data_IF_847682406536
#
_entry.id   IF_847682406536
#
_cell.length_a   1.000
_cell.length_b   1.000
_cell.length_c   1.000
_cell.angle_alpha   90.00
_cell.angle_beta   90.00
_cell.angle_gamma   90.00
#
_symmetry.space_group_name_H-M   'P 1'
#
loop_
_entity.id
_entity.type
_entity.pdbx_description
1 polymer ?
#
# COMPACT_ATOMS: atom_id res chain seq x y z
N UNK A 1 -15.88 -22.80 -20.33
CA UNK A 1 -15.20 -23.99 -19.35
C UNK A 1 -14.14 -23.47 -19.49
N UNK A 2 -12.73 -22.79 -20.21
CA UNK A 2 -12.34 -22.16 -19.70
C UNK A 2 -11.78 -20.43 -19.04
N UNK A 3 -13.01 -19.77 -19.34
CA UNK A 3 -13.35 -18.98 -18.56
C UNK A 3 -13.39 -18.66 -17.04
N UNK A 4 -14.48 -19.87 -16.35
CA UNK A 4 -14.31 -20.33 -15.08
C UNK A 4 -13.27 -21.10 -14.19
N UNK A 5 -12.50 -22.01 -15.27
CA UNK A 5 -11.35 -22.08 -14.80
C UNK A 5 -10.05 -20.84 -14.21
N UNK A 6 -10.11 -20.15 -15.33
CA UNK A 6 -9.31 -18.96 -15.06
C UNK A 6 -9.68 -17.96 -14.25
N UNK A 7 -10.61 -18.15 -13.73
CA UNK A 7 -11.15 -17.21 -12.82
C UNK A 7 -10.80 -17.75 -11.06
N UNK A 8 -11.21 -19.07 -11.52
CA UNK A 8 -11.26 -19.81 -10.04
C UNK A 8 -9.24 -19.49 -9.94
N UNK A 9 -8.48 -19.74 -10.48
CA UNK A 9 -7.11 -19.71 -10.55
C UNK A 9 -6.45 -18.26 -10.77
N UNK A 10 -7.26 -17.18 -10.56
CA UNK A 10 -6.73 -15.94 -10.41
C UNK A 10 -7.15 -15.91 -8.69
N UNK A 11 -7.92 -16.91 -8.29
CA UNK A 11 -8.09 -16.49 -6.85
C UNK A 11 -7.70 -17.11 -6.30
N UNK A 12 -6.54 -18.19 -6.32
CA UNK A 12 -5.61 -18.86 -6.43
C UNK A 12 -4.21 -18.46 -6.15
N UNK A 13 -4.11 -17.42 -7.42
CA UNK A 13 -2.82 -16.70 -7.57
C UNK A 13 -2.65 -15.38 -6.39
N UNK A 14 -4.11 -14.83 -6.82
CA UNK A 14 -4.03 -13.92 -5.31
C UNK A 14 -4.00 -13.88 -4.62
N UNK A 15 -4.44 -14.87 -3.59
CA UNK A 15 -4.29 -15.74 -2.05
C UNK A 15 -2.85 -15.58 -1.80
N UNK A 16 -2.03 -16.25 -3.30
CA UNK A 16 -0.59 -16.63 -2.89
C UNK A 16 0.03 -15.53 -3.08
N UNK A 17 -0.23 -14.55 -3.70
CA UNK A 17 0.12 -13.30 -4.28
C UNK A 17 0.19 -11.77 -3.13
N UNK A 18 -0.91 -12.19 -2.53
CA UNK A 18 -0.85 -10.86 -1.34
C UNK A 18 -0.36 -11.54 -0.12
N UNK A 19 0.01 -12.71 0.41
CA UNK A 19 1.13 -13.16 1.17
C UNK A 19 2.49 -12.44 0.64
N UNK A 20 2.94 -12.60 -0.82
CA UNK A 20 4.25 -12.18 -1.16
C UNK A 20 4.30 -10.26 -1.00
N UNK A 21 3.31 -10.00 -1.57
CA UNK A 21 2.67 -8.27 -1.58
C UNK A 21 3.07 -7.96 -0.20
N UNK A 22 1.89 -8.55 1.17
CA UNK A 22 2.35 -7.48 2.30
C UNK A 22 3.36 -7.81 3.34
N UNK A 23 4.31 -9.32 3.30
CA UNK A 23 5.42 -9.64 3.56
C UNK A 23 6.64 -8.62 3.05
N UNK A 24 6.72 -8.44 1.91
CA UNK A 24 7.89 -7.48 0.82
C UNK A 24 7.51 -6.24 0.92
N UNK A 25 6.38 -5.46 1.66
CA UNK A 25 6.16 -4.11 1.37
C UNK A 25 5.54 -3.51 2.71
N UNK A 26 5.25 -4.57 3.67
CA UNK A 26 4.91 -4.22 4.92
C UNK A 26 5.60 -4.30 6.07
N UNK A 27 4.63 -5.10 7.34
CA UNK A 27 5.13 -5.18 8.41
C UNK A 27 6.19 -5.67 8.87
N UNK A 28 6.20 -7.02 7.95
CA UNK A 28 7.79 -8.01 7.93
C UNK A 28 8.69 -7.48 7.43
N UNK A 29 8.65 -6.69 6.16
CA UNK A 29 9.98 -6.31 5.61
C UNK A 29 10.58 -4.96 6.67
N UNK A 30 9.90 -4.18 7.06
CA UNK A 30 10.00 -3.44 8.27
C UNK A 30 10.56 -4.12 9.28
N UNK A 31 10.30 -4.73 9.67
CA UNK A 31 10.88 -5.40 11.03
C UNK A 31 11.79 -6.19 10.65
N UNK A 32 12.16 -6.84 9.91
CA UNK A 32 13.69 -7.36 9.27
C UNK A 32 14.15 -5.96 8.80
N UNK A 33 14.29 -4.86 8.36
CA UNK A 33 15.22 -4.48 8.57
C UNK A 33 15.95 -3.84 9.67
N UNK A 34 14.63 -3.53 10.83
CA UNK A 34 15.04 -2.81 12.16
C UNK A 34 16.01 -3.80 12.75
N UNK A 35 15.81 -5.44 12.16
CA UNK A 35 16.09 -6.82 13.13
C UNK A 35 17.91 -6.70 12.40
N UNK A 36 17.86 -5.92 11.24
CA UNK A 36 19.62 -5.93 10.38
C UNK A 36 20.14 -4.72 10.84
N UNK A 37 19.58 -3.55 11.76
CA UNK A 37 20.24 -2.35 12.19
C UNK A 37 20.07 -1.56 11.44
N UNK A 38 18.61 -1.03 10.70
CA UNK A 38 18.07 -0.15 9.40
C UNK A 38 18.45 1.38 10.28
N UNK A 39 19.07 2.18 10.04
CA UNK A 39 18.60 3.57 10.50
C UNK A 39 17.70 4.22 9.92
N UNK A 40 16.89 5.30 10.63
CA UNK A 40 15.58 5.98 10.73
C UNK A 40 15.77 6.44 9.04
N UNK A 41 17.03 6.76 8.19
CA UNK A 41 16.97 7.11 6.67
C UNK A 41 16.98 6.15 6.20
N UNK A 42 17.28 4.74 6.49
CA UNK A 42 17.32 3.94 5.90
C UNK A 42 15.64 3.32 5.96
N UNK A 43 14.79 3.36 7.35
CA UNK A 43 13.67 3.06 7.43
C UNK A 43 12.38 3.72 6.30
N UNK A 44 12.67 5.22 6.51
CA UNK A 44 12.05 5.83 5.55
C UNK A 44 12.13 5.73 4.14
N UNK A 45 13.34 5.37 3.62
CA UNK A 45 13.75 4.73 2.04
C UNK A 45 13.09 3.91 1.96
N UNK A 46 12.99 2.89 2.47
CA UNK A 46 12.07 1.98 2.68
C UNK A 46 10.57 2.03 2.33
N UNK A 47 9.95 3.04 3.28
CA UNK A 47 8.19 3.57 3.07
C UNK A 47 8.32 4.41 1.81
N UNK A 48 9.12 4.94 1.16
CA UNK A 48 9.72 5.29 0.23
C UNK A 48 9.10 4.48 -1.24
N UNK A 49 9.62 3.11 -1.21
CA UNK A 49 10.32 2.44 -2.42
C UNK A 49 8.38 2.06 -3.40
N UNK A 50 7.64 1.73 -2.29
CA UNK A 50 6.08 1.40 -2.80
C UNK A 50 5.64 2.88 -3.86
N UNK A 51 5.85 4.34 -3.34
CA UNK A 51 5.68 5.41 -3.83
C UNK A 51 6.16 5.65 -5.17
N UNK A 52 7.91 5.23 -5.06
CA UNK A 52 8.40 5.48 -6.28
C UNK A 52 7.90 4.64 -7.47
N UNK A 53 7.79 3.42 -7.14
CA UNK A 53 7.30 2.08 -7.88
C UNK A 53 5.82 2.53 -8.80
N UNK A 54 4.72 3.68 -7.66
CA UNK A 54 3.89 3.94 -8.06
C UNK A 54 4.21 5.14 -9.32
N UNK A 55 5.55 5.78 -9.54
CA UNK A 55 5.70 7.05 -10.39
C UNK A 55 5.95 5.88 -11.79
N UNK A 56 6.16 4.48 -11.87
CA UNK A 56 6.47 3.70 -13.04
C UNK A 56 5.10 3.46 -13.67
N UNK A 57 4.15 2.96 -13.17
CA UNK A 57 2.56 2.38 -13.27
C UNK A 57 2.46 3.06 -14.70
N UNK A 58 2.75 4.24 -14.95
CA UNK A 58 1.81 4.94 -16.74
C UNK A 58 3.29 4.29 -17.92
N UNK A 59 4.05 3.45 -17.25
CA UNK A 59 4.33 2.73 -18.24
C UNK A 59 4.22 1.66 -18.78
N UNK A 60 3.07 0.42 -17.92
CA UNK A 60 2.09 -0.34 -18.80
C UNK A 60 0.99 0.44 -20.04
N UNK A 61 1.03 1.62 -19.78
CA UNK A 61 0.18 1.98 -21.22
C UNK A 61 1.46 2.27 -22.80
N UNK A 62 2.49 2.28 -22.39
CA UNK A 62 3.02 1.98 -23.37
C UNK A 62 4.03 0.38 -23.89
N UNK A 63 3.60 -0.43 -22.95
CA UNK A 63 4.37 -1.75 -23.11
C UNK A 63 3.29 -2.08 -24.03
N UNK A 64 3.73 -2.89 -25.19
CA UNK A 64 3.48 -3.44 -26.12
C UNK A 64 3.89 -5.30 -26.02
N UNK A 65 2.56 -6.09 -26.21
CA UNK A 65 3.05 -7.40 -26.46
C UNK A 65 1.43 -7.92 -25.68
N UNK A 66 1.46 -8.94 -25.16
CA UNK A 66 0.61 -9.74 -24.38
C UNK A 66 0.74 -9.35 -23.21
N UNK A 67 -0.70 -8.93 -22.48
CA UNK A 67 -0.47 -8.46 -21.07
C UNK A 67 -0.04 -9.51 -20.38
N UNK A 68 -0.95 -11.00 -20.77
CA UNK A 68 -0.16 -11.87 -19.78
C UNK A 68 1.19 -12.29 -19.66
N UNK A 69 1.77 -12.47 -20.98
CA UNK A 69 3.61 -12.10 -21.08
C UNK A 69 3.89 -11.87 -20.07
N UNK A 70 3.52 -10.39 -20.41
CA UNK A 70 4.25 -9.11 -19.81
C UNK A 70 4.24 -9.35 -18.51
N UNK A 71 3.14 -9.14 -17.85
CA UNK A 71 2.26 -9.76 -16.21
C UNK A 71 3.17 -10.93 -15.54
N UNK A 72 3.34 -11.76 -16.55
CA UNK A 72 4.04 -13.07 -15.80
C UNK A 72 5.37 -12.94 -15.92
N UNK A 73 6.17 -12.04 -16.87
CA UNK A 73 7.17 -12.07 -16.79
C UNK A 73 8.34 -11.13 -15.71
N UNK A 74 7.37 -9.91 -15.73
CA UNK A 74 7.65 -9.11 -14.81
C UNK A 74 7.80 -9.56 -13.03
N UNK A 75 6.10 -9.97 -13.17
CA UNK A 75 6.05 -10.61 -12.09
C UNK A 75 7.31 -11.61 -11.69
N UNK A 76 8.22 -12.59 -12.16
CA UNK A 76 8.71 -13.67 -11.96
C UNK A 76 10.18 -12.90 -11.65
N UNK A 77 10.11 -11.63 -12.78
CA UNK A 77 11.71 -11.00 -12.11
C UNK A 77 11.78 -10.29 -11.32
N UNK A 78 10.34 -9.98 -10.50
CA UNK A 78 10.30 -9.16 -9.46
C UNK A 78 10.17 -9.89 -8.47
N UNK A 79 9.92 -10.91 -8.28
CA UNK A 79 10.06 -11.86 -7.08
C UNK A 79 11.40 -12.60 -7.23
N UNK A 80 11.53 -13.08 -8.28
CA UNK A 80 13.13 -13.47 -8.24
C UNK A 80 14.57 -11.93 -7.71
N UNK A 81 14.02 -11.02 -7.98
CA UNK A 81 15.38 -9.76 -7.59
C UNK A 81 14.94 -9.30 -6.01
N UNK A 82 14.07 -9.64 -5.48
CA UNK A 82 13.86 -10.12 -3.88
C UNK A 82 14.18 -10.54 -3.40
N UNK A 83 14.51 -11.86 -3.78
CA UNK A 83 15.32 -13.18 -3.02
C UNK A 83 16.39 -12.30 -2.23
N UNK A 84 17.41 -11.40 -2.90
CA UNK A 84 18.43 -11.40 -2.18
C UNK A 84 18.20 -10.41 -0.97
N UNK A 85 17.03 -9.46 -0.97
CA UNK A 85 16.46 -8.75 -0.07
C UNK A 85 15.45 -9.79 1.17
N UNK A 86 15.36 -10.79 0.94
CA UNK A 86 15.20 -12.03 2.06
C UNK A 86 16.55 -12.53 2.46
N UNK A 87 17.62 -12.74 1.69
CA UNK A 87 18.56 -13.35 2.35
C UNK A 87 19.66 -12.38 2.93
N UNK A 88 19.63 -10.81 2.90
CA UNK A 88 20.57 -9.56 3.14
C UNK A 88 21.10 -10.06 4.50
N UNK A 89 20.60 -10.88 5.29
CA UNK A 89 20.88 -11.03 6.85
C UNK A 89 22.48 -12.05 6.51
N UNK A 90 22.70 -12.82 5.99
CA UNK A 90 23.99 -13.79 5.65
C UNK A 90 25.18 -12.83 4.69
N UNK A 91 24.59 -11.63 4.43
CA UNK A 91 26.26 -10.83 4.00
C UNK A 91 26.38 -9.98 5.24
N UNK A 92 27.38 -9.57 5.27
CA UNK A 92 28.41 -8.46 5.96
C UNK A 92 27.79 -7.52 6.58
N UNK A 93 27.78 -7.22 7.83
CA UNK A 93 26.71 -5.92 8.08
C UNK A 93 27.21 -4.61 6.84
N UNK A 94 27.98 -3.95 7.22
CA UNK A 94 27.84 -3.02 5.71
C UNK A 94 26.78 -3.35 4.79
N UNK A 95 26.95 -4.45 4.45
CA UNK A 95 25.80 -4.75 3.09
C UNK A 95 24.28 -4.99 3.57
N UNK A 96 24.05 -5.32 4.44
CA UNK A 96 22.93 -5.74 4.53
C UNK A 96 21.54 -4.35 4.52
N UNK A 97 21.66 -3.66 4.85
CA UNK A 97 20.49 -2.66 4.25
C UNK A 97 20.90 -2.23 3.37
N UNK A 98 21.75 -1.93 2.63
CA UNK A 98 21.65 -1.19 1.34
C UNK A 98 21.34 -2.51 0.14
N UNK A 99 22.03 -3.68 0.27
CA UNK A 99 20.96 -4.87 -0.28
C UNK A 99 19.64 -5.08 -0.38
N UNK A 100 19.32 -4.83 0.90
CA UNK A 100 17.64 -4.58 1.37
C UNK A 100 16.78 -3.90 0.44
N UNK A 101 17.36 -2.83 0.51
CA UNK A 101 16.60 -1.38 0.18
C UNK A 101 17.36 -1.47 -1.21
N UNK A 102 17.84 -1.76 -1.98
CA UNK A 102 18.50 -1.72 -3.61
C UNK A 102 17.36 -2.87 -4.14
N UNK A 103 17.16 -4.39 -3.45
CA UNK A 103 16.80 -5.38 -4.11
C UNK A 103 15.23 -5.31 -3.91
N UNK A 104 14.56 -4.86 -2.87
CA UNK A 104 13.13 -4.76 -2.38
C UNK A 104 12.65 -3.10 -3.39
N UNK A 105 13.42 -2.62 -3.96
CA UNK A 105 13.13 -1.15 -4.64
C UNK A 105 13.27 -1.84 -6.10
N UNK A 106 14.19 -2.71 -6.75
CA UNK A 106 14.38 -3.56 -7.78
C UNK A 106 12.81 -3.71 -7.91
N UNK A 107 12.86 -4.81 -7.11
CA UNK A 107 11.49 -5.96 -7.51
C UNK A 107 9.92 -4.90 -7.28
N UNK A 108 9.96 -3.64 -6.80
CA UNK A 108 8.59 -2.91 -6.65
C UNK A 108 8.66 -2.38 -7.98
N UNK A 109 9.96 -1.65 -8.22
CA UNK A 109 9.68 -1.01 -9.58
C UNK A 109 9.48 -1.90 -10.99
N UNK A 110 9.77 -3.54 -10.77
CA UNK A 110 9.73 -4.05 -11.77
C UNK A 110 7.82 -4.75 -11.78
N UNK A 111 7.70 -4.58 -10.32
CA UNK A 111 6.24 -5.12 -10.69
C UNK A 111 5.07 -3.88 -10.53
N UNK A 112 5.03 -3.10 -10.65
CA UNK A 112 4.90 -1.59 -10.75
C UNK A 112 3.60 -1.32 -11.54
N UNK A 113 3.95 -1.58 -12.85
CA UNK A 113 3.24 -2.11 -14.04
C UNK A 113 2.32 -2.77 -14.55
N UNK A 114 2.75 -4.09 -13.39
CA UNK A 114 1.72 -5.24 -13.59
C UNK A 114 0.38 -5.10 -13.11
N UNK A 115 0.25 -4.46 -11.97
CA UNK A 115 -1.29 -4.43 -11.59
C UNK A 115 -2.13 -3.42 -12.58
N UNK A 116 -1.70 -2.66 -13.61
CA UNK A 116 -2.37 -2.29 -14.68
C UNK A 116 -2.87 -3.33 -15.51
N UNK A 117 -1.59 -3.91 -16.27
CA UNK A 117 -1.56 -5.46 -17.37
C UNK A 117 -2.73 -6.09 -16.87
N UNK A 118 -2.59 -6.26 -15.04
CA UNK A 118 -3.48 -7.29 -14.59
C UNK A 118 -5.03 -7.10 -14.97
N UNK A 119 -5.20 -5.55 -14.42
CA UNK A 119 -6.50 -5.43 -14.19
C UNK A 119 -7.05 -5.04 -15.37
N UNK A 120 -6.54 -4.93 -16.51
CA UNK A 120 -7.12 -4.69 -17.55
C UNK A 120 -7.04 -5.98 -18.32
N UNK A 121 -6.48 -6.95 -18.35
CA UNK A 121 -6.66 -8.55 -18.47
C UNK A 121 -7.96 -8.77 -17.94
N UNK A 122 -7.92 -9.02 -16.75
CA UNK A 122 -8.75 -9.29 -15.73
C UNK A 122 -9.89 -8.60 -16.15
N UNK A 123 -10.77 -7.53 -16.93
CA UNK A 123 -11.51 -6.95 -16.98
C UNK A 123 -11.92 -7.83 -18.33
N UNK A 124 -11.65 -7.81 -19.42
CA UNK A 124 -11.92 -8.70 -20.67
C UNK A 124 -12.25 -9.78 -20.21
N UNK A 125 -11.96 -11.04 -19.32
CA UNK A 125 -11.83 -11.80 -18.89
C UNK A 125 -13.01 -11.89 -17.97
N UNK A 126 -13.55 -11.18 -16.99
CA UNK A 126 -14.45 -11.58 -16.21
C UNK A 126 -15.69 -10.72 -16.84
N UNK A 127 -16.91 -11.44 -17.36
CA UNK A 127 -17.92 -10.84 -17.72
C UNK A 127 -19.20 -9.30 -17.12
N UNK A 128 -19.29 -8.55 -18.12
CA UNK A 128 -19.07 -7.14 -16.94
C UNK A 128 -20.85 -6.86 -15.88
N UNK A 129 -21.41 -7.91 -15.95
CA UNK A 129 -22.55 -8.14 -15.24
C UNK A 129 -22.40 -9.19 -13.95
N UNK A 130 -20.64 -9.53 -13.84
CA UNK A 130 -20.01 -10.77 -12.83
C UNK A 130 -19.20 -10.11 -12.22
N UNK A 131 -18.73 -8.64 -12.67
CA UNK A 131 -17.19 -7.87 -12.13
C UNK A 131 -17.74 -7.73 -11.30
N UNK A 132 -18.36 -7.17 -10.30
CA UNK A 132 -18.58 -6.41 -9.08
C UNK A 132 -18.88 -7.57 -8.26
N UNK A 133 -18.99 -8.87 -8.32
CA UNK A 133 -19.42 -9.80 -7.38
C UNK A 133 -17.79 -11.01 -7.52
N UNK A 134 -17.21 -10.56 -8.27
CA UNK A 134 -16.05 -11.43 -8.40
C UNK A 134 -14.76 -10.56 -8.04
N UNK A 135 -14.80 -9.50 -8.61
CA UNK A 135 -13.73 -8.30 -7.81
C UNK A 135 -13.96 -8.49 -6.23
N UNK A 136 -15.32 -8.37 -5.54
CA UNK A 136 -16.06 -8.08 -4.61
C UNK A 136 -15.33 -9.21 -3.93
N UNK A 137 -16.05 -10.69 -3.83
CA UNK A 137 -15.40 -11.73 -3.45
C UNK A 137 -13.87 -12.39 -3.31
N UNK A 138 -13.52 -11.89 -4.22
CA UNK A 138 -11.88 -11.82 -4.46
C UNK A 138 -11.23 -10.49 -3.80
N UNK A 139 -11.35 -9.62 -3.38
CA UNK A 139 -11.09 -8.34 -2.72
C UNK A 139 -10.74 -8.79 -1.24
N UNK A 140 -12.70 -8.94 -1.28
CA UNK A 140 -12.58 -9.72 0.56
C UNK A 140 -11.57 -10.78 0.81
N UNK A 141 -12.07 -11.86 0.56
CA UNK A 141 -10.45 -13.09 0.96
C UNK A 141 -9.28 -12.99 0.68
N UNK A 142 -8.59 -11.86 -0.24
CA UNK A 142 -7.45 -11.33 -0.27
C UNK A 142 -7.10 -10.43 1.12
N UNK A 143 -8.06 -9.85 0.98
CA UNK A 143 -7.62 -9.02 2.17
C UNK A 143 -8.07 -9.71 3.59
N UNK A 144 -8.96 -11.11 3.89
CA UNK A 144 -8.73 -11.85 5.23
C UNK A 144 -7.23 -12.68 5.06
N UNK A 145 -6.58 -12.90 3.77
CA UNK A 145 -5.78 -13.72 3.83
C UNK A 145 -4.79 -12.91 4.28
N UNK A 146 -4.33 -11.82 3.52
CA UNK A 146 -3.68 -10.56 3.64
C UNK A 146 -3.31 -10.43 5.16
N UNK A 147 -4.60 -9.88 5.98
CA UNK A 147 -4.46 -9.65 7.26
C UNK A 147 -4.04 -10.38 8.15
N UNK A 148 -4.55 -12.16 7.69
CA UNK A 148 -4.38 -13.19 8.64
C UNK A 148 -2.45 -13.63 8.50
N UNK A 149 -1.92 -13.65 7.19
CA UNK A 149 -1.00 -13.70 6.92
C UNK A 149 0.11 -12.54 7.54
N UNK A 150 -0.49 -11.51 7.48
CA UNK A 150 0.29 -10.26 8.55
C UNK A 150 0.40 -11.01 10.04
N UNK A 151 -0.30 -11.69 10.70
CA UNK A 151 -0.55 -12.04 12.47
C UNK A 151 0.39 -13.25 11.98
N UNK A 152 0.49 -14.31 11.66
CA UNK A 152 1.70 -15.86 11.31
C UNK A 152 2.46 -15.30 10.89
N UNK A 153 3.10 -13.88 10.28
CA UNK A 153 4.16 -13.93 10.23
C UNK A 153 4.81 -12.98 11.11
N UNK A 154 4.12 -11.88 11.78
CA UNK A 154 4.62 -12.05 13.37
C UNK A 154 5.04 -13.12 14.19
N UNK A 155 4.08 -13.71 14.35
CA UNK A 155 4.02 -14.67 15.12
C UNK A 155 5.08 -15.72 14.93
N UNK A 156 5.51 -16.05 13.26
CA UNK A 156 6.92 -16.96 13.06
C UNK A 156 8.17 -15.75 13.28
N UNK A 157 8.48 -14.40 13.12
CA UNK A 157 9.12 -13.86 13.44
C UNK A 157 9.64 -13.99 15.11
N UNK A 158 8.68 -13.84 15.92
CA UNK A 158 8.56 -13.70 17.05
C UNK A 158 9.38 -15.11 17.55
N UNK A 159 8.88 -16.50 17.05
CA UNK A 159 9.01 -17.36 17.91
C UNK A 159 10.84 -18.09 17.04
N UNK A 160 11.48 -17.16 16.34
CA UNK A 160 13.00 -17.89 16.20
C UNK A 160 13.73 -16.46 16.18
N UNK A 161 15.07 -16.52 16.74
CA UNK A 161 15.93 -15.36 16.97
C UNK A 161 15.96 -14.39 15.76
N UNK A 162 15.55 -13.01 15.65
CA UNK A 162 15.87 -12.24 14.92
C UNK A 162 17.69 -12.96 14.50
N UNK A 163 17.56 -12.10 12.71
CA UNK A 163 17.31 -12.12 11.71
C UNK A 163 16.62 -13.50 11.40
N UNK A 164 16.17 -14.28 11.65
CA UNK A 164 15.88 -15.66 11.26
C UNK A 164 14.31 -15.96 11.06
N UNK A 165 13.99 -15.42 12.11
CA UNK A 165 12.43 -15.29 12.02
C UNK A 165 11.83 -14.50 10.68
N UNK A 166 12.26 -13.43 10.29
CA UNK A 166 11.98 -12.69 9.21
C UNK A 166 12.34 -13.38 7.70
N UNK A 167 13.47 -13.90 7.60
CA UNK A 167 14.09 -14.24 6.82
C UNK A 167 13.11 -15.94 6.29
N UNK A 168 12.91 -16.07 7.49
CA UNK A 168 11.74 -17.02 6.97
C UNK A 168 10.75 -16.86 6.23
N UNK A 169 10.06 -16.22 7.10
CA UNK A 169 8.52 -15.34 6.43
C UNK A 169 8.77 -14.92 4.81
N UNK A 170 9.98 -14.21 4.81
CA UNK A 170 10.23 -13.89 3.23
C UNK A 170 10.45 -14.48 2.42
N UNK A 171 11.44 -15.64 2.45
CA UNK A 171 11.48 -16.85 1.68
C UNK A 171 10.16 -17.35 1.47
N UNK A 172 9.31 -18.53 2.34
CA UNK A 172 8.24 -18.58 2.30
C UNK A 172 7.06 -17.39 1.40
N UNK A 173 7.11 -15.86 1.70
CA UNK A 173 6.79 -15.04 0.90
C UNK A 173 7.29 -15.04 -0.30
N UNK A 174 8.25 -15.00 -0.97
CA UNK A 174 9.27 -15.11 -2.66
C UNK A 174 8.46 -16.27 -2.72
N UNK A 175 8.32 -17.49 -2.16
CA UNK A 175 8.03 -18.97 -2.94
C UNK A 175 6.35 -19.17 -3.20
N UNK A 176 5.51 -18.67 -2.32
CA UNK A 176 4.10 -18.32 -2.81
C UNK A 176 3.91 -17.25 -3.65
N UNK A 177 5.05 -15.93 -3.89
CA UNK A 177 4.48 -15.14 -5.19
C UNK A 177 5.27 -15.81 -6.35
N UNK A 178 6.17 -17.00 -6.01
CA UNK A 178 6.45 -17.55 -7.19
C UNK A 178 5.71 -18.63 -7.52
N UNK A 179 5.27 -19.43 -7.00
CA UNK A 179 3.73 -19.89 -7.15
C UNK A 179 2.79 -19.45 -7.82
N UNK A 180 2.47 -18.32 -6.88
CA UNK A 180 1.46 -16.88 -7.81
C UNK A 180 1.75 -16.95 -9.36
N UNK A 181 3.03 -16.53 -9.66
CA UNK A 181 3.34 -16.45 -11.17
C UNK A 181 3.21 -17.33 -11.78
N UNK A 182 3.41 -19.06 -11.24
CA UNK A 182 2.63 -20.52 -12.32
C UNK A 182 1.30 -20.45 -12.55
N UNK A 183 0.88 -19.88 -11.42
CA UNK A 183 -0.77 -19.83 -11.51
C UNK A 183 -1.47 -18.63 -12.87
N UNK A 184 -0.52 -17.89 -12.33
CA UNK A 184 -0.83 -16.70 -13.50
C UNK A 184 -0.72 -17.37 -14.95
N UNK A 185 0.13 -17.57 -15.15
CA UNK A 185 0.75 -18.75 -16.28
C UNK A 185 -0.26 -19.16 -16.89
N UNK A 186 -1.06 -20.20 -15.97
CA UNK A 186 -2.47 -21.14 -15.88
C UNK A 186 -3.48 -20.50 -16.83
N UNK A 187 -3.35 -18.96 -16.35
CA UNK A 187 -5.28 -18.38 -16.92
C UNK A 187 -5.00 -18.36 -18.43
N UNK A 188 -6.22 -18.32 -18.84
CA UNK A 188 -6.32 -17.97 -20.53
C UNK A 188 -6.50 -16.02 -20.33
N UNK A 189 -5.93 -15.80 -22.08
CA UNK A 189 -5.77 -14.25 -22.45
C UNK A 189 -6.75 -14.18 -23.36
N UNK A 190 -7.96 -13.44 -23.09
CA UNK A 190 -8.59 -12.88 -24.19
C UNK A 190 -8.28 -11.71 -24.98
N UNK A 191 -8.88 -11.76 -26.23
CA UNK A 191 -8.67 -10.47 -27.10
C UNK A 191 -9.04 -9.24 -26.54
N UNK A 192 -7.76 -8.17 -26.68
CA UNK A 192 -7.88 -7.24 -26.11
C UNK A 192 -8.80 -6.23 -26.56
N UNK A 193 -9.73 -5.65 -25.61
CA UNK A 193 -10.62 -4.69 -25.91
C UNK A 193 -9.95 -3.29 -26.53
N UNK A 194 -10.52 -2.74 -27.26
CA UNK A 194 -10.57 -1.00 -27.57
C UNK A 194 -10.12 -0.56 -26.76
N UNK A 195 -8.74 0.48 -26.70
CA UNK A 195 -8.78 1.21 -25.71
C UNK A 195 -8.31 2.58 -26.28
N UNK A 196 -8.86 4.03 -26.09
CA UNK A 196 -8.27 4.77 -25.99
C UNK A 196 -6.95 5.30 -26.54
N UNK A 197 -6.07 6.34 -27.11
CA UNK A 197 -4.87 6.56 -27.05
C UNK A 197 -4.72 7.05 -25.60
N UNK A 198 -3.67 6.41 -24.82
CA UNK A 198 -3.16 6.98 -23.57
C UNK A 198 -2.69 8.27 -23.37
N UNK A 199 -1.69 8.78 -24.29
CA UNK A 199 -1.71 10.84 -24.79
C UNK A 199 -2.94 11.39 -24.81
N UNK A 200 -4.46 10.97 -25.13
CA UNK A 200 -5.64 11.45 -25.37
C UNK A 200 -6.19 11.96 -24.11
N UNK A 201 -6.17 10.52 -23.05
CA UNK A 201 -6.59 10.76 -22.19
C UNK A 201 -6.27 11.34 -21.08
N UNK A 202 -4.78 11.44 -21.07
CA UNK A 202 -4.15 12.03 -20.06
C UNK A 202 -3.45 13.65 -20.32
N UNK A 203 -3.45 13.84 -21.28
CA UNK A 203 -4.15 15.56 -22.11
C UNK A 203 -5.61 16.30 -22.09
N UNK A 204 -6.91 15.46 -21.89
CA UNK A 204 -7.71 15.59 -21.32
C UNK A 204 -7.90 15.92 -19.56
N UNK A 205 -7.36 15.06 -18.91
CA UNK A 205 -7.38 14.66 -17.33
C UNK A 205 -6.12 16.30 -17.08
N UNK A 206 -5.52 16.64 -17.65
CA UNK A 206 -4.41 16.98 -17.20
C UNK A 206 -4.64 18.54 -17.27
N UNK A 207 -5.90 19.10 -18.39
CA UNK A 207 -6.40 20.06 -18.85
C UNK A 207 -7.89 20.81 -18.00
N UNK A 208 -7.88 20.05 -17.26
CA UNK A 208 -9.17 19.98 -16.20
C UNK A 208 -8.42 20.47 -14.89
N UNK A 209 -8.96 22.04 -14.73
CA UNK A 209 -8.62 22.91 -13.70
C UNK A 209 -8.81 22.35 -12.48
N UNK A 210 -9.85 21.84 -12.33
CA UNK A 210 -10.64 21.01 -10.99
C UNK A 210 -10.00 20.51 -10.41
N UNK A 211 -9.69 18.85 -11.44
CA UNK A 211 -9.16 18.01 -11.34
C UNK A 211 -7.95 18.22 -10.81
N UNK A 212 -6.59 19.32 -10.98
CA UNK A 212 -5.27 19.87 -10.96
C UNK A 212 -5.31 20.03 -9.23
N UNK A 213 -6.48 21.11 -9.27
CA UNK A 213 -7.01 21.20 -7.88
C UNK A 213 -7.07 20.10 -6.56
N UNK A 214 -7.67 19.13 -6.95
CA UNK A 214 -8.31 17.60 -6.57
C UNK A 214 -6.67 17.27 -6.06
N UNK A 215 -5.87 16.84 -7.37
CA UNK A 215 -4.52 15.93 -7.68
C UNK A 215 -3.48 16.57 -6.37
N UNK A 216 -3.51 17.78 -6.72
CA UNK A 216 -2.37 18.85 -5.39
C UNK A 216 -3.20 18.71 -3.95
N UNK A 217 -4.47 18.45 -3.66
CA UNK A 217 -5.28 17.73 -2.06
C UNK A 217 -4.41 16.49 -1.94
N UNK A 218 -4.78 15.61 -3.22
CA UNK A 218 -3.87 14.03 -3.24
C UNK A 218 -2.39 14.08 -2.60
N UNK A 219 -1.43 14.87 -3.36
CA UNK A 219 0.00 14.94 -3.40
C UNK A 219 0.31 15.58 -2.09
N UNK A 220 -0.49 16.65 -1.31
CA UNK A 220 -0.13 17.50 0.13
C UNK A 220 -0.63 16.50 0.86
N UNK A 221 -2.08 15.32 1.18
CA UNK A 221 -2.38 14.50 1.64
C UNK A 221 -1.15 13.42 2.09
N UNK A 222 -0.79 12.76 1.00
CA UNK A 222 0.05 11.52 1.24
C UNK A 222 1.19 12.35 1.44
N UNK A 223 1.80 13.14 1.07
CA UNK A 223 2.82 13.77 1.92
C UNK A 223 2.84 13.71 3.16
N UNK A 224 2.01 14.29 3.58
CA UNK A 224 1.78 14.40 5.21
C UNK A 224 1.86 13.41 5.44
N UNK A 225 0.80 12.11 5.50
CA UNK A 225 0.67 10.93 5.93
C UNK A 225 1.91 10.16 6.22
N UNK A 226 2.79 10.56 4.91
CA UNK A 226 4.41 9.82 4.59
C UNK A 226 5.33 10.56 5.40
N UNK A 227 5.09 11.72 5.77
CA UNK A 227 6.05 12.39 7.03
C UNK A 227 5.98 10.90 8.20
N UNK A 228 4.92 10.76 8.74
CA UNK A 228 4.92 9.97 10.03
C UNK A 228 5.10 8.39 9.72
N UNK A 229 4.29 8.16 8.43
CA UNK A 229 3.99 6.51 8.22
C UNK A 229 5.12 5.31 7.70
N UNK A 230 6.73 5.36 7.78
CA UNK A 230 7.19 4.68 7.37
C UNK A 230 8.38 4.81 9.22
N UNK A 231 7.50 5.61 9.88
CA UNK A 231 7.81 5.62 11.60
C UNK A 231 6.64 4.59 12.25
N UNK A 232 6.02 4.55 11.88
CA UNK A 232 4.48 3.73 13.08
C UNK A 232 5.27 2.15 13.38
N UNK A 233 5.50 1.29 12.55
CA UNK A 233 5.72 0.10 13.28
C UNK A 233 7.21 0.20 13.91
N UNK A 234 7.89 1.03 13.71
CA UNK A 234 9.73 1.28 14.42
C UNK A 234 9.21 1.67 15.34
N UNK A 235 8.05 2.73 15.57
CA UNK A 235 7.96 3.10 16.81
C UNK A 235 7.22 2.33 17.74
N UNK A 236 6.40 1.55 16.85
CA UNK A 236 5.35 0.64 18.08
C UNK A 236 6.30 -0.62 18.48
N UNK A 237 7.73 -1.03 17.60
CA UNK A 237 8.31 -2.03 18.25
C UNK A 237 9.60 -1.50 19.17
N UNK A 238 10.13 -0.25 18.98
CA UNK A 238 11.03 -0.26 19.36
C UNK A 238 10.87 0.97 20.74
N UNK A 239 9.91 1.93 20.71
CA UNK A 239 9.49 3.09 21.80
C UNK A 239 8.23 1.84 22.13
N UNK A 240 7.52 1.62 21.52
CA UNK A 240 5.96 0.85 22.36
C UNK A 240 6.08 -0.19 23.11
N UNK A 241 6.96 -1.30 22.46
CA UNK A 241 7.94 -2.46 22.87
C UNK A 241 6.93 -3.59 22.91
N UNK A 242 6.06 -3.60 21.24
CA UNK A 242 4.66 -4.42 20.74
C UNK A 242 6.58 -5.34 20.21
N UNK A 243 5.52 -6.61 20.47
CA UNK A 243 6.59 -7.90 19.58
C UNK A 243 5.44 -8.27 18.29
N UNK A 244 6.07 -8.45 17.15
CA UNK A 244 6.10 -8.54 15.58
C UNK A 244 4.30 -9.13 16.24
N UNK A 245 3.94 -9.90 16.94
CA UNK A 245 2.75 -10.55 16.94
C UNK A 245 1.59 -9.82 17.36
N UNK A 246 1.81 -8.96 17.94
CA UNK A 246 1.16 -7.73 18.31
C UNK A 246 0.78 -6.66 17.22
N UNK A 247 1.54 -6.50 16.75
CA UNK A 247 1.68 -5.40 15.37
C UNK A 247 0.81 -6.47 14.63
N UNK A 248 1.20 -7.66 14.04
CA UNK A 248 -0.35 -8.53 13.70
C UNK A 248 -1.06 -8.60 13.97
N UNK A 249 -1.31 -9.20 15.38
CA UNK A 249 -2.69 -8.32 15.69
C UNK A 249 -3.30 -6.69 15.31
N UNK A 250 -2.78 -6.03 16.00
CA UNK A 250 -3.17 -4.59 15.38
C UNK A 250 -3.80 -4.35 14.08
N UNK A 251 -2.99 -5.01 13.13
CA UNK A 251 -3.19 -4.88 11.64
C UNK A 251 -4.94 -6.09 11.73
N UNK A 252 -5.16 -6.98 12.20
CA UNK A 252 -6.39 -7.85 12.50
C UNK A 252 -7.13 -7.31 12.91
N UNK A 253 -7.49 -5.85 14.15
CA UNK A 253 -7.85 -5.35 14.69
C UNK A 253 -8.78 -4.31 13.68
N UNK A 254 -7.86 -3.70 12.71
CA UNK A 254 -7.92 -2.36 11.85
C UNK A 254 -8.70 -2.96 11.09
N UNK A 255 -8.30 -4.42 10.26
CA UNK A 255 -8.94 -4.76 8.90
C UNK A 255 -10.60 -5.35 9.50
N UNK A 256 -10.84 -5.91 10.68
CA UNK A 256 -11.93 -6.08 11.08
C UNK A 256 -13.08 -4.90 11.50
N UNK A 257 -12.49 -4.39 11.70
CA UNK A 257 -13.26 -3.25 12.17
C UNK A 257 -13.52 -2.26 11.09
N UNK A 258 -12.74 -2.33 9.77
CA UNK A 258 -13.09 -1.58 8.83
C UNK A 258 -14.42 -2.41 8.30
N UNK A 259 -14.67 -3.35 8.11
CA UNK A 259 -16.12 -4.17 7.94
C UNK A 259 -17.14 -3.59 8.39
N UNK A 260 -16.74 -2.76 9.75
CA UNK A 260 -18.27 -2.01 9.89
C UNK A 260 -18.14 -0.35 10.08
N UNK A 261 -16.90 0.06 9.54
CA UNK A 261 -17.40 1.30 9.25
C UNK A 261 -17.38 1.88 8.18
N UNK A 262 -17.13 1.09 6.98
CA UNK A 262 -17.51 1.00 5.84
C UNK A 262 -18.90 1.04 5.29
N UNK A 263 -19.72 0.74 6.09
CA UNK A 263 -20.91 0.71 5.63
C UNK A 263 -21.74 1.99 6.24
N UNK A 264 -21.21 2.17 6.94
CA UNK A 264 -21.47 3.72 8.09
C UNK A 264 -21.04 4.61 7.03
N UNK A 265 -19.80 4.71 6.46
CA UNK A 265 -19.72 5.83 5.72
C UNK A 265 -20.02 5.70 4.49
N UNK A 266 -20.57 5.19 3.92
CA UNK A 266 -21.21 4.93 2.76
C UNK A 266 -22.94 5.19 3.24
N UNK A 267 -23.28 5.24 3.79
CA UNK A 267 -24.83 5.72 4.14
C UNK A 267 -24.10 7.35 4.51
N UNK A 268 -23.63 7.35 5.33
CA UNK A 268 -23.97 8.98 5.77
C UNK A 268 -23.20 9.83 4.28
N UNK A 269 -22.48 9.49 3.15
CA UNK A 269 -21.85 9.97 2.04
C UNK A 269 -23.12 10.39 1.26
N UNK A 270 -24.34 9.37 1.56
CA UNK A 270 -25.73 9.53 0.74
C UNK A 270 -26.53 10.34 1.58
N UNK A 271 -26.26 10.57 2.85
CA UNK A 271 -27.02 11.62 3.14
C UNK A 271 -26.29 12.86 3.32
N UNK A 272 -24.94 13.33 3.51
CA UNK A 272 -24.23 14.68 3.85
C UNK A 272 -23.11 14.75 2.67
N UNK A 273 -23.52 13.45 1.62
CA UNK A 273 -22.13 13.79 0.72
C UNK A 273 -20.97 13.12 0.49
N UNK A 274 -19.81 12.93 -0.25
CA UNK A 274 -19.00 12.50 -0.16
C UNK A 274 -17.62 13.59 1.00
N UNK A 275 -17.99 14.88 0.50
CA UNK A 275 -17.29 15.93 1.24
C UNK A 275 -17.19 15.78 2.58
N UNK A 276 -18.09 16.03 3.13
CA UNK A 276 -18.10 15.58 4.20
C UNK A 276 -17.69 13.94 5.08
N UNK A 277 -18.12 13.42 4.04
CA UNK A 277 -16.99 11.84 5.28
C UNK A 277 -15.91 12.25 4.85
N UNK A 278 -15.05 12.66 3.44
CA UNK A 278 -13.83 13.01 2.71
C UNK A 278 -12.94 13.84 4.28
N UNK A 279 -13.65 14.73 4.60
CA UNK A 279 -13.25 15.97 5.62
C UNK A 279 -13.01 14.99 6.75
N UNK A 280 -14.39 14.91 7.32
CA UNK A 280 -14.38 13.64 8.48
C UNK A 280 -13.27 12.53 8.81
N UNK A 281 -13.16 11.82 8.14
CA UNK A 281 -12.15 10.56 7.74
C UNK A 281 -10.72 11.25 7.94
N UNK A 282 -11.14 12.12 7.25
CA UNK A 282 -9.34 12.90 6.96
C UNK A 282 -8.76 13.37 8.62
N UNK A 283 -9.73 14.03 9.11
CA UNK A 283 -9.66 14.91 10.51
C UNK A 283 -9.55 13.27 11.39
N UNK A 284 -10.07 12.45 11.33
CA UNK A 284 -9.80 11.29 12.40
C UNK A 284 -8.64 10.53 12.01
N UNK A 285 -7.95 10.41 10.48
CA UNK A 285 -6.67 9.98 10.29
C UNK A 285 -5.43 11.27 10.61
N UNK A 286 -5.84 12.56 10.98
CA UNK A 286 -5.20 13.34 11.39
C UNK A 286 -5.00 13.27 12.91
N UNK A 287 -5.67 13.32 13.42
CA UNK A 287 -5.47 13.06 14.99
C UNK A 287 -4.58 11.50 15.63
N UNK A 288 -4.64 10.63 14.40
CA UNK A 288 -3.61 8.93 14.58
C UNK A 288 -2.42 9.22 15.21
N UNK A 289 -1.57 9.96 15.02
CA UNK A 289 -0.07 10.42 15.70
C UNK A 289 -0.04 10.47 17.13
N UNK A 290 -1.04 11.10 17.51
CA UNK A 290 -1.19 11.14 19.01
C UNK A 290 -1.32 9.93 19.96
N UNK A 291 -2.63 9.04 19.51
CA UNK A 291 -3.09 7.73 19.54
C UNK A 291 -1.51 7.03 19.80
N UNK A 292 -0.98 7.19 18.31
CA UNK A 292 0.88 6.69 18.50
C UNK A 292 1.76 7.03 19.87
N UNK A 293 1.31 8.38 19.96
CA UNK A 293 2.96 9.14 20.84
C UNK A 293 2.26 8.72 22.31
N UNK A 294 0.92 8.89 22.25
CA UNK A 294 0.76 8.51 23.70
C UNK A 294 0.62 7.16 24.56
N UNK A 295 0.61 6.19 23.72
CA UNK A 295 1.00 4.79 23.70
C UNK A 295 2.29 4.23 24.35
N UNK A 296 2.41 3.64 25.29
CA UNK A 296 3.75 2.88 25.92
C UNK A 296 3.66 1.73 26.18
N UNK A 297 4.81 1.08 26.53
CA UNK A 297 5.09 -0.64 27.10
C UNK A 297 3.89 -0.41 28.52
N UNK A 298 3.77 0.60 29.36
CA UNK A 298 3.23 0.47 31.02
C UNK A 298 2.14 1.02 30.26
N UNK A 299 1.27 1.61 29.20
CA UNK A 299 -0.09 2.14 28.48
C UNK A 299 -0.29 1.97 27.44
N UNK A 300 -0.34 0.54 27.05
CA UNK A 300 -0.66 0.07 25.66
C UNK A 300 -1.72 0.80 24.81
N UNK A 301 -3.02 0.81 25.97
CA UNK A 301 -4.39 1.18 25.03
C UNK A 301 -4.05 1.97 24.09
N UNK A 302 -3.85 3.24 24.01
CA UNK A 302 -3.76 4.30 22.79
C UNK A 302 -3.52 3.85 21.75
N UNK A 303 -2.27 2.53 21.47
CA UNK A 303 -1.97 1.70 20.40
C UNK A 303 -2.87 0.35 19.68
N UNK A 304 -3.59 0.18 21.17
CA UNK A 304 -4.47 -0.82 20.63
C UNK A 304 -5.87 0.63 19.94
N UNK A 305 -6.80 1.42 20.53
CA UNK A 305 -7.31 2.32 20.42
C UNK A 305 -7.07 3.05 18.87
N UNK A 306 -5.55 3.06 19.00
CA UNK A 306 -5.28 3.63 16.83
C UNK A 306 -5.62 2.67 16.13
N UNK A 307 -5.32 1.11 16.34
CA UNK A 307 -6.10 0.08 15.42
C UNK A 307 -7.56 0.56 14.78
N UNK A 308 -8.38 0.78 15.78
CA UNK A 308 -9.66 1.14 15.79
C UNK A 308 -9.69 2.34 15.11
N UNK A 309 -9.16 3.36 15.34
CA UNK A 309 -9.07 4.64 14.73
C UNK A 309 -8.81 4.72 13.28
N UNK A 310 -7.51 3.58 12.65
CA UNK A 310 -6.96 3.38 11.52
C UNK A 310 -8.34 2.98 10.93
N UNK A 311 -8.70 1.67 11.10
CA UNK A 311 -10.20 1.64 10.29
C UNK A 311 -11.24 2.23 10.03
N UNK A 312 -11.96 3.24 11.00
CA UNK A 312 -12.19 4.35 11.04
C UNK A 312 -12.19 5.55 10.00
N UNK A 313 -10.56 6.12 9.88
CA UNK A 313 -10.65 7.04 8.81
C UNK A 313 -10.13 6.39 7.91
N UNK A 314 -9.63 5.12 7.21
CA UNK A 314 -8.92 4.72 6.21
C UNK A 314 -10.30 4.09 5.25
N UNK A 315 -11.28 3.71 5.99
CA UNK A 315 -12.25 2.69 5.29
C UNK A 315 -13.06 3.56 4.82
N UNK A 316 -13.35 4.93 5.27
CA UNK A 316 -14.39 6.22 4.55
C UNK A 316 -12.96 6.97 3.07
N UNK A 317 -12.00 7.18 3.99
CA UNK A 317 -11.41 7.79 3.27
C UNK A 317 -10.72 7.88 1.78
N UNK A 318 -10.13 6.28 1.63
CA UNK A 318 -9.84 5.57 1.16
C UNK A 318 -10.89 5.77 -0.70
N UNK A 319 -12.53 5.30 -0.21
CA UNK A 319 -12.88 5.59 -0.92
C UNK A 319 -13.45 6.62 -1.33
N UNK A 320 -13.43 7.67 -0.43
CA UNK A 320 -14.15 8.91 -0.84
C UNK A 320 -13.05 9.82 -1.75
N UNK A 321 -11.81 9.51 -1.50
CA UNK A 321 -10.66 10.02 -2.58
C UNK A 321 -10.95 9.23 -3.97
N UNK A 322 -10.92 7.74 -3.91
CA UNK A 322 -11.43 7.00 -5.14
C UNK A 322 -12.16 7.72 -5.95
N UNK A 323 -13.63 7.59 -5.34
CA UNK A 323 -15.16 8.15 -5.56
C UNK A 323 -14.67 9.86 -6.05
N UNK A 324 -14.25 10.65 -5.28
CA UNK A 324 -13.70 11.91 -5.91
C UNK A 324 -13.30 11.94 -7.24
N UNK A 325 -12.06 11.19 -7.38
CA UNK A 325 -11.48 10.92 -8.56
C UNK A 325 -11.84 10.66 -9.60
N UNK A 326 -12.91 9.41 -9.79
CA UNK A 326 -13.98 9.24 -10.37
C UNK A 326 -15.17 10.04 -11.12
N UNK A 327 -15.22 10.67 -9.98
CA UNK A 327 -16.65 11.40 -10.60
C UNK A 327 -15.89 12.79 -11.25
N UNK A 328 -14.79 13.14 -11.59
CA UNK A 328 -14.17 13.59 -12.03
C UNK A 328 -14.15 13.47 -13.70
N UNK A 329 -13.93 12.19 -13.74
CA UNK A 329 -13.52 11.42 -15.16
C UNK A 329 -14.61 11.26 -16.36
N UNK A 330 -14.74 11.99 -17.08
CA UNK A 330 -15.41 11.36 -18.36
C UNK A 330 -14.84 10.18 -18.69
N UNK A 331 -16.00 9.32 -19.15
CA UNK A 331 -15.90 7.98 -19.83
C UNK A 331 -14.53 7.80 -20.44
N UNK A 332 -14.80 8.82 -21.43
CA UNK A 332 -13.72 8.62 -22.72
C UNK A 332 -12.27 8.62 -22.52
N UNK A 333 -12.22 9.27 -20.79
CA UNK A 333 -10.71 9.73 -20.27
C UNK A 333 -10.56 9.11 -19.46
N UNK A 334 -11.04 8.08 -18.53
CA UNK A 334 -11.27 7.74 -16.90
C UNK A 334 -9.93 7.17 -16.29
N UNK A 335 -9.12 6.74 -17.78
CA UNK A 335 -7.86 5.79 -17.56
C UNK A 335 -6.51 6.89 -17.56
N UNK A 336 -6.79 8.17 -17.95
CA UNK A 336 -6.20 8.94 -17.80
C UNK A 336 -6.09 10.04 -16.24
N UNK A 337 -7.26 9.94 -16.06
CA UNK A 337 -7.49 10.20 -14.88
C UNK A 337 -7.04 9.90 -13.12
N UNK A 338 -7.47 8.48 -13.37
CA UNK A 338 -6.57 7.73 -12.82
C UNK A 338 -5.60 7.04 -12.70
N UNK A 339 -4.58 7.68 -14.22
CA UNK A 339 -3.05 7.37 -13.86
C UNK A 339 -2.94 8.94 -12.90
N UNK A 340 -3.02 10.03 -13.40
CA UNK A 340 -2.44 10.87 -12.72
C UNK A 340 -2.84 11.05 -11.21
N UNK A 341 -3.79 10.53 -10.32
CA UNK A 341 -4.60 10.49 -9.39
C UNK A 341 -3.11 9.01 -8.30
N UNK A 342 -3.01 8.45 -9.40
CA UNK A 342 -1.53 7.39 -8.56
C UNK A 342 -0.33 8.25 -8.50
N UNK A 343 0.22 9.10 -9.90
CA UNK A 343 0.99 9.75 -9.99
C UNK A 343 1.15 10.73 -8.92
N UNK A 344 -0.27 11.69 -8.55
CA UNK A 344 -0.12 12.65 -7.25
C UNK A 344 0.25 11.88 -6.36
N UNK A 345 -0.23 10.53 -5.74
CA UNK A 345 -0.50 10.20 -4.80
C UNK A 345 0.99 9.34 -4.34
N UNK A 346 1.79 9.04 -5.88
CA UNK A 346 2.80 8.39 -5.46
C UNK A 346 4.01 9.55 -5.44
N UNK A 347 3.57 11.04 -5.60
CA UNK A 347 4.60 11.72 -5.62
C UNK A 347 4.99 12.39 -4.00
N UNK A 348 3.42 12.85 -3.54
CA UNK A 348 3.01 13.22 -2.48
C UNK A 348 3.98 12.13 -1.36
N UNK A 349 3.36 10.61 -1.72
CA UNK A 349 3.97 9.76 -0.75
C UNK A 349 5.51 9.17 -0.41
N UNK A 350 6.09 9.60 -1.88
CA UNK A 350 7.72 9.38 -2.19
C UNK A 350 8.27 10.81 -1.59
N UNK A 351 7.86 11.75 -1.32
CA UNK A 351 8.66 13.24 -0.84
C UNK A 351 8.78 13.32 0.58
N UNK A 352 7.17 12.84 0.89
CA UNK A 352 6.31 12.90 2.49
C UNK A 352 7.39 11.75 3.42
N UNK A 353 7.89 10.68 2.67
CA UNK A 353 8.90 9.50 3.34
C UNK A 353 10.58 10.14 2.80
N UNK A 354 10.67 11.04 1.91
CA UNK A 354 12.18 11.40 1.99
C UNK A 354 12.32 12.77 3.25
N UNK A 355 11.02 13.32 3.33
CA UNK A 355 11.42 14.28 4.22
C UNK A 355 11.10 14.11 5.72
N UNK A 356 10.14 12.68 5.63
CA UNK A 356 10.45 11.55 7.31
C UNK A 356 11.80 11.16 7.58
N UNK A 357 12.42 10.96 6.47
CA UNK A 357 14.18 10.24 6.80
C UNK A 357 15.37 12.18 7.28
N UNK A 358 14.92 13.20 6.40
CA UNK A 358 15.50 14.38 7.01
C UNK A 358 14.93 14.79 8.28
N UNK A 359 13.55 14.69 8.40
CA UNK A 359 13.32 15.32 9.85
C UNK A 359 13.86 14.17 11.04
N UNK A 360 13.89 12.90 10.91
CA UNK A 360 14.25 12.07 11.73
C UNK A 360 15.71 12.20 11.92
N UNK A 361 16.77 12.42 11.32
CA UNK A 361 18.25 13.06 11.45
C UNK A 361 18.26 14.29 12.30
N UNK A 362 17.07 15.25 12.54
CA UNK A 362 17.14 16.24 13.06
C UNK A 362 17.62 16.30 14.74
N UNK A 363 16.87 14.66 15.16
CA UNK A 363 17.37 13.89 16.60
C UNK A 363 15.83 14.96 17.48
N UNK A 364 15.18 15.14 17.47
CA UNK A 364 14.44 16.11 17.91
C UNK A 364 13.24 15.02 18.43
N UNK A 365 13.17 15.04 19.91
CA UNK A 365 12.46 14.27 20.73
C UNK A 365 12.90 12.97 21.21
N UNK A 366 12.30 12.10 22.40
CA UNK A 366 12.68 11.20 23.27
C UNK A 366 12.97 10.14 22.02
N UNK A 367 13.10 10.08 21.01
CA UNK A 367 13.36 9.03 20.02
C UNK A 367 13.71 9.57 18.40
N UNK A 368 14.05 9.12 17.63
CA UNK A 368 14.43 9.89 15.89
C UNK A 368 12.89 9.57 15.58
N UNK A 369 12.05 9.03 15.84
CA UNK A 369 10.21 8.50 15.32
C UNK A 369 9.74 9.89 16.01
N UNK A 370 9.93 10.87 16.52
CA UNK A 370 8.89 11.36 17.56
C UNK A 370 8.83 12.33 16.39
N UNK A 371 9.88 13.52 16.39
CA UNK A 371 9.40 14.49 15.34
C UNK A 371 8.93 14.06 14.55
N UNK A 372 8.82 13.67 13.24
CA UNK A 372 8.85 13.00 12.11
C UNK A 372 6.98 12.98 12.34
N UNK A 373 6.81 11.76 13.62
CA UNK A 373 5.38 11.82 13.66
C UNK A 373 4.66 12.89 13.82
N UNK A 374 5.19 13.91 14.72
CA UNK A 374 4.61 15.40 15.21
C UNK A 374 4.33 16.09 14.28
N UNK A 375 5.22 16.01 13.42
CA UNK A 375 5.52 16.90 11.71
C UNK A 375 4.29 16.71 11.15
N UNK A 376 3.89 15.14 11.06
CA UNK A 376 2.92 14.52 10.39
C UNK A 376 1.39 14.79 10.67
N UNK A 377 1.04 15.19 12.14
CA UNK A 377 -0.06 15.18 12.68
C UNK A 377 -0.32 16.65 12.17
N UNK A 378 0.69 18.18 12.18
CA UNK A 378 0.75 19.24 11.94
C UNK A 378 0.24 19.20 10.54
N UNK A 379 1.03 18.05 9.35
CA UNK A 379 0.58 18.76 8.25
C UNK A 379 -0.69 18.10 7.82
N UNK A 380 -1.00 17.15 8.48
CA UNK A 380 -2.60 16.62 8.24
C UNK A 380 -3.72 17.41 8.90
N UNK A 381 -3.03 17.51 9.70
CA UNK A 381 -4.85 18.77 10.07
C UNK A 381 -4.22 20.06 9.34
N UNK A 382 -3.38 20.12 8.72
CA UNK A 382 -3.11 21.90 8.18
C UNK A 382 -4.01 21.16 6.11
N UNK A 383 -3.60 19.84 6.13
CA UNK A 383 -4.92 19.48 4.83
C UNK A 383 -5.83 19.00 5.07
N UNK A 384 -6.44 18.43 6.33
CA UNK A 384 -7.74 18.41 6.44
C UNK A 384 -8.60 19.22 6.61
N UNK A 385 -8.19 20.90 7.45
CA UNK A 385 -8.86 21.75 7.37
C UNK A 385 -9.15 22.29 6.06
N UNK A 386 -7.93 22.26 5.13
CA UNK A 386 -8.41 22.73 3.61
C UNK A 386 -9.19 21.96 2.69
N UNK A 387 -9.63 20.67 2.94
CA UNK A 387 -10.57 19.86 2.74
C UNK A 387 -12.34 20.30 3.18
N UNK A 388 -11.97 20.86 4.47
CA UNK A 388 -13.45 21.31 4.73
C UNK A 388 -13.51 22.55 3.81
N UNK A 389 -12.79 23.45 3.07
CA UNK A 389 -13.39 24.53 1.98
C UNK A 389 -13.54 24.22 0.44
N UNK A 390 -13.51 22.57 0.15
CA UNK A 390 -13.68 22.50 -1.05
C UNK A 390 -14.97 21.98 -0.91
#
# INVERSE_FOLDING_TARGET
MEPERSLKLSIWEGVLAILFLNWSTGVIVTGYALALGASPQALALLGALPFLAQLLTPLALFLRGSRKALAVRLNFLARMLFLPTALAAFLPEGLRVPTLLLFAGLSQLLAAPVGVLWLSWMADLVAEERRGRYFGFRNALLGLVGTLGNLMGGMVADRLPPPLGYQAVLLVGVGAGLLSVLLLRLQSEPSESPSPPARRALGIAWQDLAYRGYLGLVFLWYGAVMVGGPYVIPYFVQVGGLSMTEVGLWTVISASSGLLFGPMWGRMADREGHKAVLFRTAMVAALMPLLWLSGSRAFPWPVWLSAIADALAWSGLGTALANAALAHAPKEARNGYLVLFWLALGLGGLLGSLLAGSAASLGLGPSPYHFPILLSLGLRLGVALRLRRL
#
